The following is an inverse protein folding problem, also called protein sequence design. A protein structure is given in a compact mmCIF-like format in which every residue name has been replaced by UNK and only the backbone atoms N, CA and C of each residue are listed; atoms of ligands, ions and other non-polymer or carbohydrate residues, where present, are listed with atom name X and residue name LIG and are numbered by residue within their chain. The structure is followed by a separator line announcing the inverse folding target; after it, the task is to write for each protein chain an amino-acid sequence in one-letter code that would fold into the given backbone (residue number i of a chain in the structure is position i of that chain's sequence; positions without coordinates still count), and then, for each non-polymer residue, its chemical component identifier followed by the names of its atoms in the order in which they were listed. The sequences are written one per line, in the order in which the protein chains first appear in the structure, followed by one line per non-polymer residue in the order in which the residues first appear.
data_IF_477120783332
#
_entry.id   IF_477120783332
#
_cell.length_a   1.000
_cell.length_b   1.000
_cell.length_c   1.000
_cell.angle_alpha   90.00
_cell.angle_beta   90.00
_cell.angle_gamma   90.00
#
_symmetry.space_group_name_H-M   'P 1'
#
loop_
_entity.id
_entity.type
_entity.pdbx_description
1 polymer ?
#
# COMPACT_ATOMS: atom_id res chain seq x y z
N UNK A 1 7.21 -19.42 -12.11
CA UNK A 1 6.22 -20.12 -11.91
C UNK A 1 6.50 -21.02 -10.19
N UNK A 2 7.28 -21.28 -10.47
CA UNK A 2 7.35 -21.43 -8.36
C UNK A 2 7.02 -20.52 -7.66
N UNK A 3 7.38 -18.92 -7.63
CA UNK A 3 7.13 -18.14 -6.94
C UNK A 3 5.38 -17.69 -6.95
N UNK A 4 5.05 -17.82 -8.01
CA UNK A 4 3.05 -17.74 -8.45
C UNK A 4 2.48 -18.73 -7.52
N UNK A 5 3.20 -20.02 -7.67
CA UNK A 5 2.34 -21.21 -7.11
C UNK A 5 2.21 -21.33 -5.59
N UNK A 6 3.34 -21.01 -5.05
CA UNK A 6 3.76 -20.88 -4.01
C UNK A 6 2.91 -19.82 -3.15
N UNK A 7 2.92 -18.37 -3.87
CA UNK A 7 1.96 -17.47 -3.72
C UNK A 7 0.50 -17.95 -3.59
N UNK A 8 -0.41 -18.15 -4.74
CA UNK A 8 -1.49 -19.05 -4.82
C UNK A 8 -1.53 -20.24 -3.72
N UNK A 9 -1.19 -20.67 -3.57
CA UNK A 9 -0.95 -21.71 -2.42
C UNK A 9 -0.84 -21.38 -0.75
N UNK A 10 -0.45 -20.58 -0.41
CA UNK A 10 -0.15 -19.68 1.08
C UNK A 10 -1.53 -19.50 0.79
N UNK A 11 -2.32 -18.30 0.08
CA UNK A 11 -3.66 -18.06 -0.05
C UNK A 11 -4.70 -18.67 -0.07
N UNK A 12 -4.64 -20.06 -0.34
CA UNK A 12 -5.88 -21.04 -0.59
C UNK A 12 -5.27 -21.66 0.60
N UNK A 13 -4.33 -22.25 1.18
CA UNK A 13 -4.25 -22.75 2.40
C UNK A 13 -4.46 -21.96 3.76
N UNK A 14 -4.74 -20.73 3.72
CA UNK A 14 -5.28 -19.41 4.50
C UNK A 14 -6.45 -20.06 4.69
N UNK A 15 -7.49 -19.40 3.44
CA UNK A 15 -8.45 -19.54 2.91
C UNK A 15 -9.24 -20.92 3.53
N UNK A 16 -8.69 -22.13 3.57
CA UNK A 16 -9.76 -23.44 3.90
C UNK A 16 -9.32 -23.52 5.67
N UNK A 17 -8.04 -22.70 6.25
CA UNK A 17 -8.26 -22.45 7.45
C UNK A 17 -8.99 -21.24 7.99
N UNK A 18 -9.75 -20.78 7.56
CA UNK A 18 -10.93 -19.86 7.83
C UNK A 18 -9.86 -18.58 8.01
N UNK A 19 -8.98 -18.39 7.37
CA UNK A 19 -7.98 -16.92 7.83
C UNK A 19 -8.32 -15.92 6.72
N UNK A 20 -9.67 -16.26 5.66
CA UNK A 20 -9.48 -14.85 5.18
C UNK A 20 -11.15 -14.92 4.70
N UNK A 21 -11.68 -13.66 4.31
CA UNK A 21 -13.15 -13.64 4.02
C UNK A 21 -13.82 -14.33 3.19
N UNK A 22 -14.93 -15.04 2.69
CA UNK A 22 -15.39 -15.75 1.76
C UNK A 22 -15.36 -15.35 0.85
N UNK A 23 -15.27 -15.83 -0.39
CA UNK A 23 -14.76 -15.64 -1.83
C UNK A 23 -16.06 -14.03 -2.35
N UNK A 24 -17.17 -14.68 -2.19
CA UNK A 24 -18.28 -13.72 -2.80
C UNK A 24 -18.08 -12.10 -1.69
N UNK A 25 -17.51 -12.20 -0.49
CA UNK A 25 -17.33 -11.03 0.30
C UNK A 25 -15.78 -10.52 -0.49
N UNK A 26 -14.59 -11.25 -0.78
CA UNK A 26 -13.78 -10.62 -1.27
C UNK A 26 -13.98 -10.19 -2.51
N UNK A 27 -14.95 -10.36 -3.28
CA UNK A 27 -14.75 -10.44 -4.60
C UNK A 27 -15.60 -8.33 -5.06
N UNK A 28 -15.99 -8.06 -3.94
CA UNK A 28 -16.95 -7.17 -3.89
C UNK A 28 -15.58 -5.82 -2.97
N UNK A 29 -14.28 -6.17 -2.94
CA UNK A 29 -13.54 -5.50 -2.21
C UNK A 29 -12.94 -5.02 -4.18
N UNK A 30 -13.02 -3.80 -3.83
CA UNK A 30 -12.63 -2.55 -5.07
C UNK A 30 -11.52 -1.57 -4.46
N UNK A 31 -10.61 -1.88 -3.39
CA UNK A 31 -9.18 -1.61 -2.95
C UNK A 31 -9.89 0.01 -2.64
N UNK A 32 -11.17 0.18 -2.05
CA UNK A 32 -10.91 1.53 -1.12
C UNK A 32 -11.54 1.38 -0.13
N UNK A 33 -11.34 2.09 0.88
CA UNK A 33 -11.69 2.67 1.83
C UNK A 33 -13.08 1.85 2.77
N UNK A 34 -14.02 2.19 1.67
CA UNK A 34 -15.38 1.77 2.13
C UNK A 34 -15.91 0.79 1.79
N UNK A 35 -15.39 -0.29 0.40
CA UNK A 35 -15.52 -1.50 0.13
C UNK A 35 -14.49 -1.98 0.64
N UNK A 36 -13.31 -1.87 1.61
CA UNK A 36 -12.47 -2.56 1.99
C UNK A 36 -13.05 -3.53 3.11
N UNK A 37 -12.92 -5.14 3.28
CA UNK A 37 -13.40 -6.12 4.14
C UNK A 37 -13.07 -5.85 5.79
N UNK A 38 -12.27 -4.71 6.23
CA UNK A 38 -11.89 -3.86 7.47
C UNK A 38 -12.66 -2.90 7.98
N UNK A 39 -13.15 -1.95 7.06
CA UNK A 39 -14.21 -1.15 6.92
C UNK A 39 -15.36 -1.16 7.26
N UNK A 40 -15.63 -2.78 6.16
CA UNK A 40 -17.35 -3.15 6.40
C UNK A 40 -17.26 -4.43 7.68
N UNK A 41 -16.29 -4.41 8.75
CA UNK A 41 -16.31 -4.86 10.04
C UNK A 41 -16.89 -6.85 9.47
N UNK A 42 -16.25 -6.70 8.34
CA UNK A 42 -15.89 -8.34 8.00
C UNK A 42 -14.30 -8.86 8.08
N UNK A 43 -13.73 -7.94 8.33
CA UNK A 43 -12.37 -9.05 8.72
C UNK A 43 -11.67 -7.94 9.98
N UNK A 44 -11.16 -8.60 10.63
CA UNK A 44 -10.34 -8.08 11.79
C UNK A 44 -8.89 -7.54 11.30
N UNK A 45 -8.09 -7.62 9.89
CA UNK A 45 -6.90 -6.92 9.42
C UNK A 45 -7.55 -6.52 8.15
N UNK A 46 -6.75 -5.15 7.52
CA UNK A 46 -6.83 -4.76 6.13
C UNK A 46 -5.72 -4.20 5.60
N UNK A 47 -5.46 -4.65 4.50
CA UNK A 47 -3.71 -4.52 3.98
C UNK A 47 -4.58 -2.80 3.02
N UNK A 48 -3.35 -1.99 3.83
CA UNK A 48 -3.78 -0.44 2.88
C UNK A 48 -2.02 0.24 3.30
N UNK A 49 -2.16 1.16 2.19
CA UNK A 49 -1.05 2.16 3.04
C UNK A 49 -1.41 2.92 4.17
N UNK A 50 -0.21 3.28 4.76
CA UNK A 50 -0.13 3.67 5.95
C UNK A 50 -0.74 5.31 6.05
N UNK A 51 -0.91 6.09 5.25
CA UNK A 51 -1.62 7.06 5.29
C UNK A 51 -3.02 7.08 5.37
N UNK A 52 -3.38 5.68 4.73
CA UNK A 52 -4.60 5.30 4.69
C UNK A 52 -5.78 5.49 6.13
N UNK A 53 -4.17 4.82 6.96
CA UNK A 53 -5.11 4.90 8.42
C UNK A 53 -6.17 5.88 9.05
N UNK A 54 -5.91 7.40 8.88
CA UNK A 54 -6.75 8.19 9.34
C UNK A 54 -8.15 8.32 8.64
N UNK A 55 -8.01 8.02 7.56
CA UNK A 55 -9.48 7.19 6.64
C UNK A 55 -10.02 5.84 6.88
N UNK A 56 -9.33 5.21 7.25
CA UNK A 56 -10.11 3.75 8.02
C UNK A 56 -10.69 4.26 9.59
N UNK A 57 -9.75 4.67 10.12
CA UNK A 57 -10.11 5.37 11.54
C UNK A 57 -11.21 6.17 11.73
N UNK A 58 -11.52 7.18 10.92
CA UNK A 58 -12.79 7.83 10.29
C UNK A 58 -14.76 7.20 10.86
N UNK A 59 -14.08 5.76 9.49
CA UNK A 59 -15.64 4.94 9.33
C UNK A 59 -15.45 3.87 10.35
N UNK A 60 -14.57 3.74 10.23
CA UNK A 60 -14.20 2.53 11.91
C UNK A 60 -14.95 2.77 13.59
N UNK A 61 -15.46 2.25 14.06
CA UNK A 61 -16.16 2.05 15.39
C UNK A 61 -15.08 1.81 16.35
N UNK A 62 -14.36 0.72 15.84
CA UNK A 62 -13.31 0.28 16.78
C UNK A 62 -11.87 1.22 16.56
N UNK A 63 -11.13 1.33 17.95
CA UNK A 63 -9.37 2.41 17.77
C UNK A 63 -9.16 0.74 16.79
N UNK A 64 -8.10 1.58 15.38
CA UNK A 64 -7.22 0.45 14.68
C UNK A 64 -6.05 1.27 14.75
N UNK A 65 -5.07 -0.18 14.84
CA UNK A 65 -3.53 -0.14 14.97
C UNK A 65 -3.44 -0.21 13.76
N UNK A 66 -1.40 0.15 12.81
CA UNK A 66 -1.02 -0.34 12.08
C UNK A 66 0.27 -1.46 12.61
N UNK A 67 0.83 -1.91 11.72
CA UNK A 67 1.83 -3.00 12.27
C UNK A 67 2.50 -3.39 10.76
N UNK A 68 3.75 -3.93 10.43
CA UNK A 68 4.36 -4.48 10.02
C UNK A 68 3.47 -5.79 9.07
N UNK A 69 3.79 -6.23 8.08
CA UNK A 69 3.54 -7.36 7.07
C UNK A 69 4.09 -8.25 7.27
N UNK A 70 3.93 -9.69 8.00
CA UNK A 70 4.67 -11.02 8.20
C UNK A 70 6.09 -11.14 6.59
N UNK A 71 7.32 -11.65 7.36
CA UNK A 71 8.46 -11.88 6.42
C UNK A 71 8.23 -13.22 6.37
N UNK A 72 8.61 -13.86 5.54
CA UNK A 72 8.77 -15.20 5.48
C UNK A 72 10.27 -15.76 6.55
N UNK A 73 11.24 -15.04 6.79
CA UNK A 73 12.19 -14.90 7.40
C UNK A 73 12.57 -14.54 8.81
N UNK A 74 13.10 -14.88 9.66
CA UNK A 74 13.13 -13.35 10.73
C UNK A 74 14.52 -12.06 10.11
N UNK A 75 14.61 -11.30 9.69
CA UNK A 75 15.80 -10.57 9.37
C UNK A 75 15.80 -10.62 7.12
N UNK A 76 15.07 -11.52 7.09
CA UNK A 76 14.74 -11.46 5.76
C UNK A 76 14.22 -10.26 5.22
N UNK A 77 14.21 -10.43 3.86
CA UNK A 77 13.64 -8.96 3.15
C UNK A 77 12.32 -8.20 3.33
N UNK A 78 11.74 -7.38 3.77
CA UNK A 78 10.14 -6.73 4.56
C UNK A 78 9.44 -7.08 3.43
N UNK A 79 9.83 -6.75 2.00
CA UNK A 79 8.88 -5.96 0.87
C UNK A 79 8.45 -4.73 1.10
N UNK A 80 8.69 -3.69 2.20
CA UNK A 80 8.07 -2.57 2.31
C UNK A 80 9.35 -1.67 1.47
N UNK A 81 9.06 -0.43 0.75
CA UNK A 81 9.60 0.69 0.27
C UNK A 81 8.54 1.36 1.17
N UNK A 82 9.68 2.95 0.64
CA UNK A 82 8.66 4.34 1.01
C UNK A 82 8.22 4.52 -0.27
N UNK A 83 6.83 4.67 -0.25
CA UNK A 83 5.99 5.30 -1.33
C UNK A 83 5.85 6.47 -1.54
N UNK A 84 6.31 7.26 -2.40
CA UNK A 84 5.88 9.00 -2.18
C UNK A 84 4.02 8.80 -2.36
N UNK A 85 3.77 9.56 -1.26
CA UNK A 85 2.05 9.61 -1.61
C UNK A 85 1.80 10.81 -2.68
N UNK A 86 2.77 11.67 -2.73
CA UNK A 86 2.71 13.12 -3.53
C UNK A 86 3.85 13.20 -4.10
N UNK A 87 4.29 13.69 -5.40
CA UNK A 87 5.75 13.92 -6.35
C UNK A 87 5.34 15.65 -6.07
N UNK A 88 6.00 16.10 -6.18
CA UNK A 88 6.19 17.83 -6.94
C UNK A 88 6.96 17.72 -7.96
N UNK A 89 6.91 18.19 -9.26
CA UNK A 89 7.78 18.70 -10.09
C UNK A 89 8.11 19.92 -10.45
N UNK A 90 9.03 20.55 -10.82
CA UNK A 90 9.23 21.99 -11.98
C UNK A 90 9.22 21.86 -13.13
N UNK A 91 8.15 22.04 -13.89
CA UNK A 91 8.08 22.09 -15.70
C UNK A 91 9.73 22.36 -16.02
N UNK A 92 10.33 21.28 -17.36
CA UNK A 92 11.28 22.29 -17.57
C UNK A 92 11.42 23.06 -18.31
N UNK A 93 10.49 23.94 -19.17
CA UNK A 93 9.80 25.08 -19.73
C UNK A 93 9.74 26.07 -18.63
N UNK A 94 9.80 25.84 -16.98
CA UNK A 94 9.75 27.18 -16.61
C UNK A 94 10.15 28.34 -16.44
N UNK A 95 9.78 29.74 -16.51
CA UNK A 95 10.41 30.70 -16.18
C UNK A 95 10.98 31.19 -15.19
N UNK A 96 10.30 30.25 -13.76
CA UNK A 96 10.42 30.96 -12.34
C UNK A 96 11.27 29.80 -11.59
N UNK A 97 12.69 28.84 -12.51
CA UNK A 97 12.68 27.72 -11.72
C UNK A 97 13.37 27.55 -10.16
N UNK A 98 13.69 28.70 -9.96
CA UNK A 98 14.30 28.87 -8.80
C UNK A 98 13.19 29.25 -7.50
N UNK A 99 11.99 30.41 -7.99
CA UNK A 99 11.01 30.48 -7.30
C UNK A 99 10.07 28.96 -7.11
N UNK A 100 9.62 28.16 -7.77
CA UNK A 100 9.23 27.12 -7.49
C UNK A 100 9.98 26.10 -6.53
N UNK A 101 11.14 26.20 -6.89
CA UNK A 101 12.34 25.42 -5.94
C UNK A 101 12.39 25.72 -4.94
N UNK A 102 12.24 27.20 -4.60
CA UNK A 102 11.96 27.34 -3.22
C UNK A 102 10.52 27.05 -2.42
N UNK A 103 9.41 27.44 -3.61
CA UNK A 103 8.54 26.83 -2.73
C UNK A 103 8.12 25.66 -2.32
N UNK A 104 8.69 24.42 -3.15
CA UNK A 104 8.73 23.14 -3.12
C UNK A 104 9.94 23.05 -1.51
N UNK A 105 10.93 22.93 -1.54
CA UNK A 105 11.36 23.45 -0.33
C UNK A 105 11.19 24.10 0.78
N UNK A 106 10.80 25.43 1.25
CA UNK A 106 9.26 25.63 1.95
C UNK A 106 8.16 24.78 2.27
N UNK A 107 7.71 23.88 1.27
CA UNK A 107 6.23 23.13 1.20
C UNK A 107 6.83 22.00 2.75
N UNK A 108 8.12 21.64 1.91
CA UNK A 108 8.56 20.09 2.46
C UNK A 108 9.35 19.79 3.43
N UNK A 109 10.01 21.47 3.64
CA UNK A 109 11.26 21.14 5.10
C UNK A 109 11.28 22.35 5.85
N UNK A 110 9.71 23.34 5.91
CA UNK A 110 10.05 24.45 6.51
C UNK A 110 8.73 23.66 7.86
N UNK A 111 9.40 24.15 9.25
CA UNK A 111 8.42 23.35 10.03
C UNK A 111 7.37 24.30 10.62
N UNK A 112 7.09 25.30 10.34
CA UNK A 112 5.72 26.10 10.50
C UNK A 112 4.57 25.72 9.24
N UNK A 113 5.43 25.32 7.83
CA UNK A 113 4.67 24.85 7.11
C UNK A 113 3.86 23.01 7.24
N UNK A 114 4.97 22.49 7.64
CA UNK A 114 5.17 21.17 8.54
C UNK A 114 3.86 21.18 9.79
N UNK A 115 3.79 21.82 10.36
CA UNK A 115 2.86 22.23 11.48
C UNK A 115 1.33 22.04 11.26
N UNK A 116 1.20 22.84 9.87
CA UNK A 116 -0.07 23.82 9.24
C UNK A 116 -0.74 22.04 8.69
N UNK A 117 0.64 21.84 7.75
CA UNK A 117 0.11 20.52 7.17
C UNK A 117 -0.08 19.04 7.88
N UNK A 118 0.33 19.25 8.68
CA UNK A 118 0.30 17.64 9.51
C UNK A 118 1.01 16.56 8.66
N UNK A 119 -0.12 15.36 8.50
CA UNK A 119 0.10 14.04 7.87
C UNK A 119 -0.77 14.20 6.88
N UNK A 120 -1.64 15.43 6.55
CA UNK A 120 -2.59 15.51 5.23
C UNK A 120 -2.03 14.62 3.94
N UNK A 121 -1.00 15.05 3.58
CA UNK A 121 -0.15 15.09 2.26
C UNK A 121 1.06 13.77 2.42
N UNK A 122 0.38 12.58 3.60
CA UNK A 122 1.82 11.57 4.25
C UNK A 122 2.35 12.13 5.40
N UNK A 123 3.40 10.97 5.73
CA UNK A 123 4.14 11.34 6.90
C UNK A 123 5.27 12.52 5.77
N UNK A 124 6.09 13.22 6.40
CA UNK A 124 7.12 14.34 5.78
C UNK A 124 8.38 13.62 6.13
N UNK A 125 8.84 13.46 5.15
CA UNK A 125 10.16 13.18 5.07
C UNK A 125 11.61 13.63 5.74
N UNK A 126 11.43 14.56 5.94
CA UNK A 126 12.32 15.67 6.88
C UNK A 126 11.86 15.20 8.19
N UNK A 127 12.96 14.38 8.78
CA UNK A 127 13.12 15.07 10.25
C UNK A 127 12.61 15.35 11.21
N UNK A 128 13.45 16.57 10.84
CA UNK A 128 12.91 17.57 11.57
C UNK A 128 11.70 18.05 11.49
N UNK A 129 11.05 18.39 10.22
CA UNK A 129 9.60 19.00 10.27
C UNK A 129 8.91 17.71 10.95
N UNK A 130 8.83 15.82 11.47
CA UNK A 130 8.40 14.85 11.27
C UNK A 130 8.45 14.97 12.62
N UNK A 131 9.58 15.23 13.75
CA UNK A 131 9.54 15.64 15.17
C UNK A 131 8.81 17.02 15.39
N UNK A 132 9.05 18.01 14.96
CA UNK A 132 8.24 19.16 15.20
C UNK A 132 6.57 18.99 15.10
N UNK A 133 6.23 18.52 14.35
CA UNK A 133 4.41 17.79 14.25
C UNK A 133 4.17 17.17 15.07
N UNK A 134 4.88 15.94 15.40
CA UNK A 134 4.39 14.29 16.21
C UNK A 134 3.47 15.27 17.46
N UNK A 135 3.85 16.27 18.23
CA UNK A 135 2.94 16.97 19.79
C UNK A 135 1.55 17.36 19.40
N UNK A 136 1.76 17.78 18.00
CA UNK A 136 0.51 18.34 17.43
C UNK A 136 -0.64 17.69 16.44
N UNK A 137 0.08 16.23 16.14
CA UNK A 137 -0.81 15.28 15.69
C UNK A 137 -1.85 14.32 16.81
N UNK A 138 -3.22 14.12 16.00
CA UNK A 138 -4.07 13.13 16.90
C UNK A 138 -2.80 11.60 16.79
N UNK A 139 -4.12 11.36 18.03
CA UNK A 139 -3.41 9.98 18.42
C UNK A 139 -3.30 9.00 16.75
N UNK A 140 -4.37 9.19 16.04
CA UNK A 140 -4.27 7.93 14.62
C UNK A 140 -2.94 8.74 13.76
N UNK A 141 -3.11 9.73 13.54
CA UNK A 141 -2.10 10.53 13.13
C UNK A 141 -0.52 9.80 13.75
N UNK A 142 -0.57 10.21 14.66
CA UNK A 142 1.14 10.43 15.22
C UNK A 142 1.05 8.21 15.27
N UNK A 143 0.21 7.94 15.21
CA UNK A 143 0.27 6.13 15.26
C UNK A 143 0.75 5.90 13.59
N UNK A 144 0.97 6.66 13.12
CA UNK A 144 0.95 6.59 11.52
C UNK A 144 2.83 7.15 11.25
N UNK A 145 3.45 7.98 12.07
CA UNK A 145 4.65 8.57 11.96
C UNK A 145 4.96 7.45 12.85
N UNK A 146 4.81 6.97 13.74
CA UNK A 146 5.10 5.85 14.61
C UNK A 146 5.64 4.40 13.55
N UNK A 147 5.11 4.13 12.96
CA UNK A 147 5.05 3.05 11.36
C UNK A 147 5.77 3.35 11.17
N UNK A 148 5.73 4.61 10.43
CA UNK A 148 6.74 5.41 9.38
C UNK A 148 7.92 5.30 10.06
N UNK A 149 8.84 5.55 11.06
CA UNK A 149 9.54 5.13 11.38
C UNK A 149 10.10 4.07 12.27
N UNK A 150 9.38 3.39 12.59
CA UNK A 150 9.85 1.64 12.45
C UNK A 150 9.96 1.31 11.10
N UNK A 151 10.03 1.69 10.11
CA UNK A 151 10.56 0.67 8.78
C UNK A 151 11.24 1.37 8.53
N UNK A 152 12.21 2.44 9.44
CA UNK A 152 13.29 2.92 9.34
C UNK A 152 14.46 1.78 9.50
N UNK A 153 15.50 1.10 8.38
CA UNK A 153 16.25 0.44 8.13
C UNK A 153 15.65 -0.93 7.41
N UNK A 154 14.13 -1.11 7.60
CA UNK A 154 13.38 -2.28 7.36
C UNK A 154 12.74 -2.20 5.74
N UNK A 155 13.07 -1.11 4.97
CA UNK A 155 12.97 -1.06 3.85
C UNK A 155 13.97 -1.01 2.92
N UNK A 156 13.28 -1.60 1.90
CA UNK A 156 14.07 -1.89 0.06
C UNK A 156 14.06 -0.76 -0.66
N UNK A 157 14.72 -0.67 -1.69
CA UNK A 157 14.57 0.00 -2.67
C UNK A 157 12.95 0.49 -3.70
N UNK A 158 12.81 1.82 -3.93
CA UNK A 158 11.78 2.15 -4.72
C UNK A 158 11.95 1.48 -6.21
N UNK A 159 10.86 0.39 -6.37
CA UNK A 159 10.50 -0.07 -7.22
C UNK A 159 10.69 0.64 -8.51
N UNK A 160 10.93 -0.01 -9.41
CA UNK A 160 10.64 0.71 -10.87
C UNK A 160 9.43 1.11 -11.50
N UNK A 161 9.13 1.81 -12.20
CA UNK A 161 7.75 2.81 -12.57
C UNK A 161 7.07 1.28 -13.23
N UNK A 162 5.84 0.83 -13.11
CA UNK A 162 4.98 0.13 -13.17
C UNK A 162 5.39 0.11 -15.21
N UNK A 163 4.99 -1.05 -16.03
CA UNK A 163 5.14 -1.55 -16.99
C UNK A 163 3.28 -0.77 -18.03
N UNK A 164 3.37 -0.68 -18.77
CA UNK A 164 2.58 -0.40 -20.01
C UNK A 164 1.63 -1.45 -19.39
N UNK A 165 0.55 -1.56 -19.24
CA UNK A 165 -0.56 -2.40 -18.81
C UNK A 165 -1.17 -3.34 -17.45
N UNK A 166 0.02 -2.68 -16.91
CA UNK A 166 -0.04 -2.87 -15.05
C UNK A 166 -1.58 -3.09 -14.78
N UNK A 167 -2.17 -2.09 -15.21
CA UNK A 167 -3.69 -1.93 -14.72
C UNK A 167 -5.00 -2.77 -15.30
N UNK A 168 -4.79 -3.53 -16.51
CA UNK A 168 -4.67 -4.50 -17.55
C UNK A 168 -4.59 -5.62 -16.72
N UNK A 169 -3.49 -5.86 -16.56
CA UNK A 169 -2.78 -6.90 -15.81
C UNK A 169 -3.93 -7.25 -14.49
N UNK A 170 -3.85 -6.24 -13.34
CA UNK A 170 -4.59 -6.32 -12.27
C UNK A 170 -6.06 -6.40 -12.49
N UNK A 171 -6.50 -6.37 -13.22
CA UNK A 171 -8.40 -6.16 -13.30
C UNK A 171 -8.41 -7.31 -14.36
N UNK A 172 -8.08 -7.49 -15.56
CA UNK A 172 -7.82 -8.58 -16.13
C UNK A 172 -7.54 -9.94 -16.27
N UNK A 173 -6.44 -9.92 -15.24
CA UNK A 173 -5.49 -11.03 -15.55
C UNK A 173 -5.36 -11.69 -13.69
N UNK A 174 -4.64 -10.96 -13.30
CA UNK A 174 -4.61 -11.24 -11.94
C UNK A 174 -6.13 -11.70 -10.75
N UNK A 175 -6.68 -10.91 -10.77
CA UNK A 175 -7.95 -10.25 -9.59
C UNK A 175 -8.98 -11.29 -10.37
N UNK A 176 -8.97 -11.69 -11.65
CA UNK A 176 -9.73 -12.85 -12.49
C UNK A 176 -9.76 -14.77 -11.87
N UNK A 177 -8.06 -14.19 -11.93
CA UNK A 177 -7.32 -15.64 -11.38
C UNK A 177 -7.51 -15.90 -10.21
N UNK A 178 -7.17 -15.05 -9.45
CA UNK A 178 -7.53 -15.19 -8.05
C UNK A 178 -8.57 -15.57 -7.50
N UNK A 179 -10.40 -14.72 -8.19
CA UNK A 179 -11.45 -14.93 -7.81
C UNK A 179 -11.52 -16.56 -7.89
N UNK A 180 -11.36 -16.68 -9.18
CA UNK A 180 -11.69 -18.42 -9.87
C UNK A 180 -11.27 -19.24 -8.61
N UNK A 181 -9.51 -19.35 -7.82
CA UNK A 181 -9.54 -19.91 -7.06
C UNK A 181 -9.89 -19.81 -5.64
N UNK A 182 -10.47 -18.50 -5.61
CA UNK A 182 -11.30 -18.63 -4.37
C UNK A 182 -12.40 -19.25 -4.27
N UNK A 183 -12.93 -19.68 -5.37
CA UNK A 183 -14.55 -20.43 -5.40
C UNK A 183 -13.99 -21.52 -6.30
N UNK A 184 -13.02 -21.76 -5.77
CA UNK A 184 -12.47 -23.90 -6.15
C UNK A 184 -12.85 -23.89 -7.91
N UNK A 185 -12.72 -22.70 -9.01
CA UNK A 185 -12.76 -23.51 -9.99
C UNK A 185 -11.00 -23.51 -10.29
N UNK A 186 -10.05 -23.57 -10.20
CA UNK A 186 -8.86 -23.95 -10.40
C UNK A 186 -8.11 -24.25 -9.87
N UNK A 187 -6.94 -24.79 -10.22
CA UNK A 187 -5.75 -25.46 -8.55
C UNK A 187 -4.72 -24.09 -8.70
N UNK A 188 -3.71 -23.98 -7.42
CA UNK A 188 -3.07 -23.15 -7.20
C UNK A 188 -1.94 -23.11 -7.93
N UNK A 189 -1.66 -24.13 -9.02
CA UNK A 189 -0.41 -24.87 -10.37
C UNK A 189 -1.06 -24.02 -11.38
N UNK A 190 -2.46 -24.44 -12.07
CA UNK A 190 -3.35 -24.44 -13.18
C UNK A 190 -3.00 -22.36 -12.75
N UNK A 191 -3.25 -21.72 -11.64
CA UNK A 191 -3.52 -20.33 -11.72
C UNK A 191 -2.13 -19.35 -12.10
N UNK A 192 -1.29 -19.91 -11.61
CA UNK A 192 0.16 -19.74 -11.50
C UNK A 192 0.26 -20.03 -12.63
N UNK A 193 0.61 -20.78 -13.58
CA UNK A 193 0.87 -21.44 -15.10
C UNK A 193 -0.21 -19.99 -15.99
N UNK A 194 -1.25 -19.90 -15.54
CA UNK A 194 -1.91 -18.14 -16.50
C UNK A 194 -1.61 -17.09 -15.88
N UNK A 195 -1.56 -17.18 -14.77
CA UNK A 195 -0.96 -15.24 -14.34
C UNK A 195 0.53 -15.43 -15.25
N UNK A 196 1.31 -16.15 -14.94
CA UNK A 196 2.46 -16.34 -15.78
C UNK A 196 2.41 -16.18 -17.62
N UNK A 197 1.19 -16.78 -18.14
CA UNK A 197 0.74 -17.15 -19.79
C UNK A 197 0.07 -15.55 -19.81
N UNK A 198 -0.94 -15.47 -19.61
CA UNK A 198 -2.20 -14.09 -19.79
C UNK A 198 -1.01 -12.76 -19.20
N UNK A 199 -0.47 -12.95 -18.23
CA UNK A 199 0.52 -11.94 -17.78
C UNK A 199 1.55 -11.10 -19.02
N UNK A 200 2.68 -12.30 -19.39
CA UNK A 200 3.57 -11.72 -19.82
C UNK A 200 2.35 -11.21 -21.38
N UNK A 201 1.67 -11.88 -21.83
CA UNK A 201 0.72 -11.04 -23.32
C UNK A 201 0.18 -9.68 -22.63
N UNK A 202 0.00 -9.66 -21.16
CA UNK A 202 -0.71 -8.11 -20.94
C UNK A 202 0.24 -7.13 -20.84
N UNK A 203 1.20 -7.25 -20.08
CA UNK A 203 2.47 -6.35 -19.71
C UNK A 203 3.33 -6.00 -20.92
N UNK A 204 3.32 -4.58 -21.26
CA UNK A 204 4.67 -4.25 -21.73
C UNK A 204 5.36 -3.52 -21.09
N UNK A 205 6.86 -4.48 -21.48
CA UNK A 205 7.98 -3.74 -20.77
C UNK A 205 9.24 -4.52 -21.62
#
# INVERSE_FOLDING_TARGET
MDDATAWFTYWEDLRKKGGTVAADVQTLDQNTIDTNCLALGKSAMGMAYSNQLVGYQLISKNKLAITLLPREKKGGPSGHYYRPALIWSIGGTTKNGEAAAKFIDFFVNDVEAGKILGVERGVPMSPTVREAILPHLNPTEQDTVKYVNLLKDQVGEYPAPAPLGSTQFDQRVFRPIADELAFERTTPAEAAARLLEEGKATIKG
#
